data_IF_847725246474
#
_entry.id   IF_847725246474
#
_cell.length_a   1.000
_cell.length_b   1.000
_cell.length_c   1.000
_cell.angle_alpha   90.00
_cell.angle_beta   90.00
_cell.angle_gamma   90.00
#
_symmetry.space_group_name_H-M   'P 1'
#
loop_
_entity.id
_entity.type
_entity.pdbx_description
1 polymer ?
#
# COMPACT_ATOMS: atom_id res chain seq x y z
N UNK A 1 11.59 1.99 13.05
CA UNK A 1 13.08 1.97 14.46
C UNK A 1 13.61 0.40 14.23
N UNK A 2 13.04 -0.44 14.29
CA UNK A 2 13.39 -1.86 14.05
C UNK A 2 14.63 -1.86 12.45
N UNK A 3 14.24 -0.76 11.53
CA UNK A 3 14.88 -0.95 10.31
C UNK A 3 16.22 -0.13 10.77
N UNK A 4 16.01 0.93 11.61
CA UNK A 4 16.79 1.72 11.85
C UNK A 4 18.08 0.96 12.63
N UNK A 5 17.73 0.45 13.24
CA UNK A 5 18.88 -0.38 14.69
C UNK A 5 19.69 -1.10 13.72
N UNK A 6 18.45 -2.13 12.60
CA UNK A 6 19.30 -3.29 11.88
C UNK A 6 20.44 -2.13 10.69
N UNK A 7 20.24 -1.37 9.85
CA UNK A 7 21.25 -0.76 9.07
C UNK A 7 22.12 0.05 9.50
N UNK A 8 22.22 0.49 10.64
CA UNK A 8 22.70 1.86 11.44
C UNK A 8 22.81 1.37 13.05
N UNK A 9 23.65 0.49 12.97
CA UNK A 9 23.48 -0.21 14.43
C UNK A 9 24.17 0.23 15.51
N UNK A 10 25.05 1.53 15.38
CA UNK A 10 26.32 2.34 16.03
C UNK A 10 25.47 3.68 16.55
N UNK A 11 24.39 4.19 15.28
CA UNK A 11 23.61 5.35 15.39
C UNK A 11 22.66 5.58 16.43
N UNK A 12 22.37 6.13 17.33
CA UNK A 12 21.04 6.47 18.39
C UNK A 12 19.37 6.26 17.60
N UNK A 13 18.64 5.64 17.69
CA UNK A 13 17.78 5.33 17.06
C UNK A 13 17.25 6.41 16.53
N UNK A 14 16.96 7.35 17.64
CA UNK A 14 16.31 8.95 17.23
C UNK A 14 16.77 10.14 16.43
N UNK A 15 17.90 9.48 16.51
CA UNK A 15 18.81 10.09 15.48
C UNK A 15 19.12 9.69 14.01
N UNK A 16 19.02 8.46 13.89
CA UNK A 16 18.71 7.90 12.36
C UNK A 16 17.37 7.90 12.04
N UNK A 17 16.74 8.01 12.67
CA UNK A 17 15.00 8.55 12.36
C UNK A 17 15.28 9.89 12.04
N UNK A 18 15.62 10.56 12.35
CA UNK A 18 15.15 12.20 12.50
C UNK A 18 16.23 12.54 11.19
N UNK A 19 17.59 11.71 10.86
CA UNK A 19 18.12 12.02 9.43
C UNK A 19 17.06 11.68 8.27
N UNK A 20 16.88 10.67 8.73
CA UNK A 20 16.39 9.10 7.53
C UNK A 20 14.80 10.25 7.34
N UNK A 21 14.40 10.98 7.93
CA UNK A 21 13.14 11.92 8.00
C UNK A 21 13.56 13.03 7.31
N UNK A 22 14.20 13.91 7.84
CA UNK A 22 14.87 15.42 7.04
C UNK A 22 15.14 14.65 5.93
N UNK A 23 16.08 14.19 5.00
CA UNK A 23 16.09 13.41 3.91
C UNK A 23 15.38 13.26 3.13
N UNK A 24 14.23 12.36 3.88
CA UNK A 24 12.80 12.14 2.98
C UNK A 24 12.28 13.12 2.69
N UNK A 25 11.93 14.23 3.79
CA UNK A 25 11.02 15.09 3.36
C UNK A 25 11.40 16.05 2.25
N UNK A 26 13.08 16.33 2.36
CA UNK A 26 13.67 17.13 1.44
C UNK A 26 13.86 16.76 -0.27
N UNK A 27 14.15 15.76 -0.44
CA UNK A 27 14.14 14.79 -1.04
C UNK A 27 13.16 13.97 -1.58
N UNK A 28 11.65 13.63 -1.15
CA UNK A 28 10.63 13.61 -1.24
C UNK A 28 10.32 13.11 -2.79
N UNK A 29 9.99 14.38 -3.39
CA UNK A 29 9.81 14.80 -4.64
C UNK A 29 10.52 13.47 -5.88
N UNK A 30 11.60 13.53 -5.47
CA UNK A 30 12.97 12.61 -6.70
C UNK A 30 12.66 11.35 -6.27
N UNK A 31 12.42 11.08 -4.79
CA UNK A 31 12.35 9.49 -4.19
C UNK A 31 11.18 8.74 -4.75
N UNK A 32 9.71 9.30 -5.30
CA UNK A 32 8.49 8.60 -5.78
C UNK A 32 8.41 8.57 -7.10
N UNK A 33 7.61 7.71 -7.44
CA UNK A 33 7.53 7.37 -8.37
C UNK A 33 6.03 6.39 -9.18
N UNK A 34 5.36 7.00 -9.75
CA UNK A 34 4.01 5.85 -10.54
C UNK A 34 4.42 4.57 -11.40
N UNK A 35 4.04 3.47 -10.59
CA UNK A 35 4.62 2.36 -11.63
C UNK A 35 3.76 2.64 -12.95
N UNK A 36 4.36 1.99 -13.91
CA UNK A 36 3.93 2.29 -15.35
C UNK A 36 2.28 1.18 -15.09
N UNK A 37 1.35 2.02 -16.00
CA UNK A 37 -0.11 1.49 -16.00
C UNK A 37 -0.94 2.13 -14.75
N UNK A 38 -0.75 2.37 -13.78
CA UNK A 38 -1.26 2.45 -12.43
C UNK A 38 -2.22 4.17 -12.25
N UNK A 39 -1.63 4.77 -13.33
CA UNK A 39 -2.91 6.03 -13.80
C UNK A 39 -4.27 5.63 -14.08
N UNK A 40 -4.01 4.60 -15.40
CA UNK A 40 -4.87 4.54 -16.32
C UNK A 40 -5.77 3.12 -15.81
N UNK A 41 -5.43 2.73 -14.86
CA UNK A 41 -6.05 1.38 -13.86
C UNK A 41 -7.10 2.28 -13.00
N UNK A 42 -6.07 3.29 -12.37
CA UNK A 42 -7.24 3.74 -11.18
C UNK A 42 -8.61 4.68 -12.18
N UNK A 43 -8.07 5.17 -12.94
CA UNK A 43 -9.12 6.04 -14.27
C UNK A 43 -9.57 4.84 -14.33
N UNK A 44 -9.78 3.77 -15.01
CA UNK A 44 -10.27 2.83 -15.43
C UNK A 44 -11.60 2.28 -14.30
N UNK A 45 -11.12 1.92 -13.01
CA UNK A 45 -11.43 1.72 -12.02
C UNK A 45 -12.68 2.57 -11.56
N UNK A 46 -11.97 3.55 -11.54
CA UNK A 46 -13.03 4.51 -11.77
C UNK A 46 -14.41 5.03 -12.42
N UNK A 47 -13.79 4.71 -13.53
CA UNK A 47 -15.09 4.88 -14.51
C UNK A 47 -16.09 3.26 -14.77
N UNK A 48 -15.46 2.56 -14.18
CA UNK A 48 -16.41 1.33 -13.76
C UNK A 48 -17.32 1.45 -12.32
N UNK A 49 -17.20 2.69 -11.81
CA UNK A 49 -18.04 3.11 -10.71
C UNK A 49 -17.31 1.96 -9.30
N UNK A 50 -16.34 1.64 -9.20
CA UNK A 50 -15.59 1.30 -8.22
C UNK A 50 -15.32 1.88 -7.16
N UNK A 51 -15.76 1.64 -5.87
CA UNK A 51 -15.27 3.10 -4.85
C UNK A 51 -13.63 1.74 -4.53
N UNK A 52 -12.95 3.20 -4.49
CA UNK A 52 -11.19 3.13 -4.37
C UNK A 52 -10.93 3.49 -2.85
N UNK A 53 -9.64 2.20 -2.38
CA UNK A 53 -9.32 3.29 -1.09
C UNK A 53 -7.77 2.92 -0.93
N UNK A 54 -7.33 4.41 -0.62
CA UNK A 54 -5.81 3.67 -0.31
C UNK A 54 -5.80 3.42 0.96
N UNK A 55 -4.85 2.49 1.00
CA UNK A 55 -4.45 2.03 2.81
C UNK A 55 -2.84 2.00 2.71
N UNK A 56 -1.97 3.09 3.55
CA UNK A 56 -0.28 2.78 3.55
C UNK A 56 -0.11 3.29 4.93
N UNK A 57 0.81 2.47 5.20
CA UNK A 57 1.87 3.08 6.37
C UNK A 57 2.39 4.31 6.50
N UNK A 58 2.43 5.06 5.64
CA UNK A 58 3.24 6.10 5.50
C UNK A 58 2.13 7.26 6.06
N UNK A 59 2.55 8.26 6.41
CA UNK A 59 2.29 8.88 7.15
C UNK A 59 1.22 9.94 6.30
N UNK A 60 0.11 10.85 7.52
CA UNK A 60 -0.41 11.39 6.14
C UNK A 60 -0.32 12.71 5.88
N UNK A 61 0.48 13.02 5.67
CA UNK A 61 1.72 14.53 5.04
C UNK A 61 2.37 13.99 4.09
N UNK A 62 3.27 12.88 4.24
CA UNK A 62 3.97 12.71 2.75
C UNK A 62 2.83 11.39 1.78
N UNK A 63 1.73 10.86 2.41
CA UNK A 63 0.68 10.26 1.58
C UNK A 63 -0.24 11.45 0.43
N UNK A 64 -0.45 12.79 1.71
CA UNK A 64 -1.08 13.81 0.72
C UNK A 64 0.40 14.90 -0.49
N UNK A 65 1.12 14.49 -0.25
CA UNK A 65 2.71 14.94 -1.37
C UNK A 65 2.56 13.90 -2.38
N UNK A 66 2.52 13.14 -2.00
CA UNK A 66 2.31 11.58 -3.31
C UNK A 66 1.54 11.69 -4.27
N UNK A 67 -0.09 12.15 -3.39
CA UNK A 67 -0.91 11.74 -4.28
C UNK A 67 -1.38 13.33 -4.82
N UNK A 68 -0.71 14.42 -4.40
CA UNK A 68 -0.80 15.86 -4.92
C UNK A 68 0.05 15.67 -6.47
N UNK A 69 1.39 14.99 -6.24
CA UNK A 69 2.43 15.17 -7.10
C UNK A 69 2.17 14.55 -8.52
N UNK A 70 1.43 14.02 -8.23
CA UNK A 70 0.75 12.99 -9.32
C UNK A 70 -0.67 12.57 -10.12
N UNK A 71 -1.44 13.87 -9.46
CA UNK A 71 -2.75 14.17 -9.56
C UNK A 71 -3.46 12.99 -9.17
N UNK A 72 -3.18 11.69 -8.30
CA UNK A 72 -3.97 10.71 -8.16
C UNK A 72 -5.13 10.84 -6.61
N UNK A 73 -5.38 12.25 -6.21
CA UNK A 73 -6.04 11.84 -5.33
C UNK A 73 -7.80 12.24 -5.36
N UNK A 74 -8.04 12.30 -6.50
CA UNK A 74 -9.78 12.28 -6.83
C UNK A 74 -9.71 10.85 -7.17
N UNK A 75 -9.08 10.09 -7.43
CA UNK A 75 -8.99 8.35 -7.27
C UNK A 75 -9.58 7.64 -6.38
N UNK A 76 -9.20 8.50 -5.45
CA UNK A 76 -9.69 7.48 -3.80
C UNK A 76 -10.36 8.09 -3.21
N UNK A 77 -11.65 7.28 -2.87
CA UNK A 77 -12.90 7.60 -2.04
C UNK A 77 -12.34 7.74 -0.76
N UNK A 78 -11.53 6.74 -0.43
CA UNK A 78 -10.40 7.13 1.08
C UNK A 78 -9.08 6.58 0.52
N UNK A 79 -8.74 7.36 2.32
CA UNK A 79 -7.58 6.91 2.32
C UNK A 79 -7.59 6.90 3.63
N UNK A 80 -6.06 5.87 3.99
CA UNK A 80 -6.05 5.50 5.51
C UNK A 80 -4.62 5.42 5.61
N UNK A 81 -3.96 6.12 6.85
CA UNK A 81 -2.56 6.33 6.79
C UNK A 81 -1.98 6.04 8.54
N UNK A 82 -0.83 5.48 8.25
CA UNK A 82 -0.32 5.03 9.63
C UNK A 82 -0.81 5.89 10.63
N UNK A 83 -1.32 6.93 10.85
CA UNK A 83 -1.64 7.92 11.99
C UNK A 83 -3.29 7.80 12.27
N UNK A 84 -4.14 6.96 11.37
CA UNK A 84 -5.62 7.23 11.42
C UNK A 84 -5.39 5.07 12.07
N UNK A 85 -4.55 4.44 12.05
CA UNK A 85 -4.52 3.16 12.75
C UNK A 85 -3.80 3.32 14.46
N UNK A 86 -3.73 2.02 15.36
CA UNK A 86 -3.55 1.61 16.37
C UNK A 86 -2.66 0.64 16.33
N UNK A 87 -3.14 -0.18 14.90
CA UNK A 87 -2.06 -1.24 14.28
C UNK A 87 -2.24 -1.40 12.96
N UNK A 88 -0.84 -1.81 12.65
CA UNK A 88 -0.71 -1.77 11.32
C UNK A 88 -0.45 -2.93 10.91
N UNK A 89 -0.22 -2.47 9.36
CA UNK A 89 -0.33 -4.42 8.39
C UNK A 89 0.99 -4.95 8.99
N UNK A 90 1.06 -6.23 9.45
CA UNK A 90 -0.23 -6.75 8.68
C UNK A 90 -1.71 -7.65 9.63
N UNK A 91 -1.93 -6.73 10.23
CA UNK A 91 -3.31 -6.98 11.20
C UNK A 91 -4.42 -6.56 10.36
N UNK A 92 -5.37 -6.74 10.72
CA UNK A 92 -6.28 -6.42 9.57
C UNK A 92 -7.09 -5.24 9.74
N UNK A 93 -6.92 -4.02 10.96
CA UNK A 93 -7.42 -2.68 11.26
C UNK A 93 -6.94 -1.86 10.20
N UNK A 94 -6.45 -1.57 9.40
CA UNK A 94 -6.49 -0.50 8.24
C UNK A 94 -7.05 -0.89 7.15
N UNK A 95 -7.02 -2.12 6.93
CA UNK A 95 -8.41 -2.74 5.72
C UNK A 95 -9.67 -2.57 6.12
N UNK A 96 -9.87 -2.99 7.36
CA UNK A 96 -11.41 -2.71 8.00
C UNK A 96 -11.66 -1.34 8.22
N UNK A 97 -10.78 -0.62 8.46
CA UNK A 97 -11.04 1.11 8.86
C UNK A 97 -11.80 1.65 7.16
N UNK A 98 -10.77 1.35 6.34
CA UNK A 98 -11.20 1.17 4.70
C UNK A 98 -12.66 0.83 4.55
N UNK A 99 -12.54 -0.57 4.27
CA UNK A 99 -13.91 -1.05 3.97
C UNK A 99 -15.19 -0.45 4.63
N UNK A 100 -15.14 -0.19 5.96
CA UNK A 100 -15.95 0.59 6.57
C UNK A 100 -16.43 1.85 6.15
N UNK A 101 -15.57 2.94 6.03
CA UNK A 101 -15.57 4.14 5.58
C UNK A 101 -16.08 4.19 3.91
N UNK A 102 -15.66 3.03 3.02
CA UNK A 102 -16.49 2.67 1.94
C UNK A 102 -17.95 1.97 1.53
N UNK A 103 -18.13 1.54 3.40
CA UNK A 103 -19.68 1.39 3.04
C UNK A 103 -19.27 -0.12 1.95
N UNK A 104 -18.36 -0.98 2.09
CA UNK A 104 -18.17 -1.95 1.47
C UNK A 104 -17.48 -3.08 2.29
N UNK A 105 -17.67 -4.56 1.96
CA UNK A 105 -18.20 -5.73 2.86
C UNK A 105 -16.57 -6.44 2.13
N UNK A 106 -15.82 -7.07 2.77
CA UNK A 106 -14.57 -7.86 2.89
C UNK A 106 -14.94 -8.96 1.30
N UNK A 107 -16.16 -9.91 1.26
CA UNK A 107 -16.07 -10.48 0.42
C UNK A 107 -16.64 -10.18 -1.36
N UNK A 108 -16.90 -8.46 -1.09
CA UNK A 108 -16.89 -8.06 -2.33
C UNK A 108 -15.69 -6.96 -2.11
N UNK A 109 -14.42 -6.95 -2.18
CA UNK A 109 -13.39 -6.08 -1.75
C UNK A 109 -12.28 -7.05 -2.19
N UNK A 110 -11.71 -6.18 -2.93
CA UNK A 110 -9.56 -7.04 -3.08
C UNK A 110 -9.11 -5.59 -2.52
N UNK A 111 -7.41 -6.23 -2.26
CA UNK A 111 -6.68 -5.51 -1.75
C UNK A 111 -5.73 -5.41 -2.80
N UNK A 112 -4.88 -5.11 -3.63
CA UNK A 112 -3.65 -5.12 -4.49
C UNK A 112 -2.71 -4.33 -3.37
N UNK A 113 -1.52 -4.89 -2.91
CA UNK A 113 -0.24 -4.62 -2.21
C UNK A 113 0.73 -5.38 -2.75
N UNK A 114 2.45 -4.80 -2.49
CA UNK A 114 3.18 -5.10 -3.33
C UNK A 114 4.17 -5.93 -1.91
N UNK A 115 4.06 -6.13 -0.78
CA UNK A 115 4.87 -6.56 0.61
C UNK A 115 3.66 -8.09 0.87
N UNK A 116 4.60 -8.75 1.50
CA UNK A 116 3.73 -9.92 2.35
C UNK A 116 2.96 -8.95 3.67
N UNK A 117 3.20 -8.14 4.01
CA UNK A 117 2.53 -7.63 4.79
C UNK A 117 1.01 -6.83 4.34
N UNK A 118 0.79 -6.49 2.83
CA UNK A 118 -0.21 -6.25 2.31
C UNK A 118 -1.51 -7.50 2.44
N UNK A 119 -0.65 -8.58 2.45
CA UNK A 119 -1.16 -10.01 1.62
C UNK A 119 -1.81 -10.71 2.96
N UNK A 120 -1.19 -10.41 4.22
CA UNK A 120 -1.40 -11.22 5.55
C UNK A 120 -2.18 -9.94 5.86
N UNK A 121 -2.36 -8.14 5.56
CA UNK A 121 -3.49 -7.66 6.03
C UNK A 121 -4.54 -8.06 5.14
N UNK A 122 -4.56 -8.20 4.02
CA UNK A 122 -5.97 -8.59 2.92
C UNK A 122 -6.46 -9.92 3.84
N UNK A 123 -5.72 -10.86 3.63
CA UNK A 123 -6.31 -12.49 4.14
C UNK A 123 -6.59 -12.17 5.63
N UNK A 124 -6.39 -11.47 6.62
CA UNK A 124 -6.78 -11.07 8.12
C UNK A 124 -8.15 -10.77 8.32
N UNK A 125 -8.33 -9.63 6.96
CA UNK A 125 -9.42 -8.81 7.04
C UNK A 125 -10.45 -9.75 6.08
N UNK A 126 -10.13 -11.19 5.59
CA UNK A 126 -11.03 -11.55 4.72
C UNK A 126 -11.04 -11.02 3.40
N UNK A 127 -10.43 -10.60 3.10
CA UNK A 127 -10.67 -9.69 1.55
C UNK A 127 -9.71 -10.56 0.68
N UNK A 128 -9.86 -10.64 -0.73
CA UNK A 128 -9.20 -10.95 -1.60
C UNK A 128 -7.48 -9.99 -2.05
N UNK A 129 -6.67 -10.91 -1.76
CA UNK A 129 -5.08 -10.91 -1.69
C UNK A 129 -4.87 -10.37 -3.19
N UNK A 130 -4.30 -9.63 -3.95
CA UNK A 130 -3.90 -9.41 -5.10
C UNK A 130 -2.35 -8.69 -5.02
N UNK A 131 -1.38 -9.92 -5.53
CA UNK A 131 -0.20 -9.40 -5.35
C UNK A 131 0.53 -8.80 -6.59
N UNK A 132 1.27 -7.53 -6.55
CA UNK A 132 1.47 -7.26 -7.90
C UNK A 132 3.44 -7.42 -8.09
N UNK A 133 3.39 -8.50 -9.24
CA UNK A 133 4.53 -9.44 -9.06
C UNK A 133 6.37 -8.45 -9.93
N UNK A 134 5.31 -7.32 -9.83
CA UNK A 134 6.87 -6.07 -9.86
C UNK A 134 7.31 -5.60 -9.30
N UNK A 135 7.37 -6.32 -7.68
CA UNK A 135 7.45 -5.60 -6.16
C UNK A 135 8.45 -5.75 -6.23
N UNK A 136 9.86 -4.50 -5.89
CA UNK A 136 11.06 -4.69 -5.74
C UNK A 136 11.57 -5.75 -4.18
N UNK A 137 10.33 -6.08 -3.99
CA UNK A 137 9.99 -6.44 -2.50
C UNK A 137 10.57 -8.11 -2.80
N UNK A 138 9.81 -8.82 -3.55
CA UNK A 138 9.77 -9.88 -3.92
C UNK A 138 10.58 -10.46 -4.56
N UNK A 139 11.58 -11.70 -4.43
CA UNK A 139 12.41 -12.30 -5.43
C UNK A 139 11.79 -13.63 -5.95
N UNK A 140 12.73 -13.31 -7.05
CA UNK A 140 12.30 -14.84 -7.95
C UNK A 140 12.59 -15.85 -7.05
N UNK A 141 11.09 -17.00 -6.95
CA UNK A 141 11.08 -18.14 -6.45
C UNK A 141 10.75 -18.33 -5.23
N UNK A 142 10.20 -17.09 -4.84
CA UNK A 142 9.61 -16.84 -3.06
C UNK A 142 8.60 -17.59 -3.30
N UNK A 143 8.54 -18.40 -2.04
CA UNK A 143 7.59 -19.51 -1.37
C UNK A 143 6.51 -19.32 -0.63
N UNK A 144 5.67 -18.52 -0.70
CA UNK A 144 5.00 -18.02 0.58
C UNK A 144 3.61 -18.61 1.09
N UNK A 145 4.24 -20.61 0.94
CA UNK A 145 3.51 -21.45 1.44
C UNK A 145 1.62 -21.08 1.73
N UNK A 146 1.39 -21.27 3.04
CA UNK A 146 0.25 -20.99 3.70
C UNK A 146 -0.17 -19.33 3.46
N UNK A 147 0.68 -19.14 3.70
CA UNK A 147 0.36 -17.06 3.00
C UNK A 147 0.47 -16.93 1.49
N UNK A 148 0.15 -17.43 0.61
CA UNK A 148 0.17 -17.07 -0.98
C UNK A 148 -0.95 -16.24 -0.88
N UNK A 149 -0.45 -15.11 -1.77
CA UNK A 149 -1.40 -14.37 -2.63
C UNK A 149 -2.76 -15.15 -2.92
N UNK A 150 -4.06 -14.58 -2.97
CA UNK A 150 -4.89 -15.16 -4.05
C UNK A 150 -4.83 -14.78 -5.49
N UNK A 151 -4.34 -14.12 -6.02
CA UNK A 151 -4.39 -13.66 -6.91
C UNK A 151 -2.71 -13.08 -6.98
N UNK A 152 -1.62 -13.15 -8.64
CA UNK A 152 -0.73 -12.06 -8.89
C UNK A 152 -0.68 -11.78 -10.04
N UNK A 153 -0.86 -10.35 -10.39
CA UNK A 153 -0.84 -10.04 -11.33
C UNK A 153 0.27 -9.11 -11.79
N UNK A 154 1.25 -9.46 -12.96
CA UNK A 154 2.44 -8.54 -13.98
C UNK A 154 2.38 -7.51 -14.35
N UNK A 155 0.94 -6.97 -14.58
CA UNK A 155 0.66 -5.86 -15.32
C UNK A 155 -0.65 -5.22 -14.57
N UNK A 156 -0.77 -3.87 -14.12
CA UNK A 156 -1.45 -3.08 -13.38
C UNK A 156 -3.19 -3.56 -14.37
N UNK A 157 -3.24 -3.63 -15.28
CA UNK A 157 -4.74 -3.69 -16.30
C UNK A 157 -4.47 -5.20 -16.22
N UNK A 158 -4.04 -6.17 -15.53
CA UNK A 158 -4.56 -7.37 -15.35
C UNK A 158 -5.70 -7.33 -13.96
N UNK A 159 -5.69 -6.14 -13.43
CA UNK A 159 -6.42 -5.90 -12.14
C UNK A 159 -7.96 -6.24 -12.45
N UNK A 160 -8.29 -5.24 -13.85
CA UNK A 160 -9.50 -5.25 -14.70
C UNK A 160 -10.22 -6.83 -14.80
N UNK A 161 -9.67 -7.47 -15.38
CA UNK A 161 -10.27 -9.06 -15.08
C UNK A 161 -10.70 -9.67 -13.89
N UNK A 162 -10.44 -8.73 -12.69
CA UNK A 162 -10.91 -9.48 -11.18
C UNK A 162 -11.98 -8.83 -10.94
N UNK A 163 -12.20 -7.82 -11.19
CA UNK A 163 -13.32 -6.58 -11.02
C UNK A 163 -14.66 -6.84 -11.66
#
# INVERSE_FOLDING_TARGET
>A
EVTMKKFFPDVPVDEAVEIYRSYHRDNFGDLITVFPGMENLLRQVKERGEKTGLVTSRLAYTTKQGLEKYDLKDYFDVVVTAEDTKKHKPDPEPVNIALAKLDSRPEHSLMLGDTMFDILCAKNAGVTSVLVGWSLALKSGDDFGEDAPYHVIRKAGELLELL
#
